data_IF_541744850927
#
_entry.id   IF_541744850927
#
_cell.length_a   1.000
_cell.length_b   1.000
_cell.length_c   1.000
_cell.angle_alpha   90.00
_cell.angle_beta   90.00
_cell.angle_gamma   90.00
#
_symmetry.space_group_name_H-M   'P 1'
#
loop_
_entity.id
_entity.type
_entity.pdbx_description
1 polymer ?
#
# COMPACT_ATOMS: atom_id res chain seq x y z
N UNK A 1 14.69 -10.43 -16.86
CA UNK A 1 13.14 -10.76 -16.93
C UNK A 1 13.18 -9.30 -17.03
N UNK A 2 12.13 -8.88 -18.11
CA UNK A 2 11.78 -7.57 -18.16
C UNK A 2 10.62 -6.94 -17.17
N UNK A 3 11.31 -6.28 -16.41
CA UNK A 3 10.54 -5.43 -14.99
C UNK A 3 8.72 -5.26 -15.93
N UNK A 4 8.81 -4.47 -16.60
CA UNK A 4 7.47 -3.75 -17.40
C UNK A 4 6.64 -5.08 -17.58
N UNK A 5 6.93 -6.17 -18.33
CA UNK A 5 6.06 -7.19 -18.24
C UNK A 5 5.59 -8.02 -17.04
N UNK A 6 6.75 -8.29 -16.01
CA UNK A 6 6.48 -8.80 -14.96
C UNK A 6 5.88 -8.00 -13.71
N UNK A 7 5.71 -6.82 -14.13
CA UNK A 7 5.02 -6.17 -12.61
C UNK A 7 3.70 -5.18 -13.38
N UNK A 8 3.52 -5.48 -14.46
CA UNK A 8 2.89 -4.59 -15.77
C UNK A 8 2.48 -2.94 -15.15
N UNK A 9 4.11 -2.77 -15.23
CA UNK A 9 4.35 -1.08 -15.25
C UNK A 9 3.58 -0.30 -16.00
N UNK A 10 2.88 0.67 -15.65
CA UNK A 10 2.83 2.21 -16.03
C UNK A 10 3.24 3.15 -15.64
N UNK A 11 3.55 4.17 -16.55
CA UNK A 11 4.41 5.06 -16.39
C UNK A 11 3.68 6.35 -17.31
N UNK A 12 3.49 7.25 -16.09
CA UNK A 12 2.53 8.92 -16.88
C UNK A 12 2.86 10.14 -16.11
N UNK A 13 2.73 11.03 -16.91
CA UNK A 13 2.71 12.32 -16.38
C UNK A 13 4.61 12.59 -16.84
N UNK A 14 5.00 13.64 -16.55
CA UNK A 14 6.67 14.04 -16.57
C UNK A 14 7.45 15.07 -16.17
N UNK A 15 6.82 14.90 -14.82
CA UNK A 15 7.21 16.00 -13.79
C UNK A 15 8.83 15.52 -13.49
N UNK A 16 9.46 16.30 -12.90
CA UNK A 16 11.01 16.04 -12.53
C UNK A 16 11.25 15.38 -11.00
N UNK A 17 9.58 14.98 -10.38
CA UNK A 17 9.72 14.45 -9.44
C UNK A 17 8.93 13.05 -9.61
N UNK A 18 9.01 11.69 -8.84
CA UNK A 18 8.68 10.68 -9.49
C UNK A 18 7.95 10.15 -8.04
N UNK A 19 6.29 9.78 -7.91
CA UNK A 19 5.34 9.14 -7.61
C UNK A 19 5.60 7.75 -7.77
N UNK A 20 5.98 6.96 -7.11
CA UNK A 20 5.58 5.55 -6.99
C UNK A 20 4.47 4.57 -6.55
N UNK A 21 3.75 4.39 -6.96
CA UNK A 21 1.79 3.76 -6.00
C UNK A 21 2.33 2.41 -5.82
N UNK A 22 2.18 1.98 -4.76
CA UNK A 22 2.31 0.04 -4.89
C UNK A 22 0.97 0.04 -3.70
N UNK A 23 0.06 -0.77 -4.44
CA UNK A 23 -1.15 -1.13 -4.14
C UNK A 23 -1.07 -2.27 -3.07
N UNK A 24 -2.48 -2.33 -2.31
CA UNK A 24 -2.37 -3.63 -0.87
C UNK A 24 -2.83 -4.67 -1.38
N UNK A 25 -3.06 -5.55 -0.10
CA UNK A 25 -3.61 -7.02 -0.15
C UNK A 25 -4.46 -7.29 -1.66
N UNK A 26 -4.58 -8.24 -2.13
CA UNK A 26 -5.58 -8.76 -3.01
C UNK A 26 -6.63 -7.32 -4.29
N UNK A 27 -5.20 -6.36 -4.15
CA UNK A 27 -5.80 -5.38 -4.85
C UNK A 27 -4.71 -5.27 -6.76
N UNK A 28 -4.83 -4.30 -7.09
CA UNK A 28 -3.81 -3.76 -8.50
C UNK A 28 -3.58 -2.62 -8.46
N UNK A 29 -2.73 -1.99 -9.35
CA UNK A 29 -2.57 -1.03 -9.69
C UNK A 29 -3.70 0.02 -10.07
N UNK A 30 -5.15 -0.42 -10.76
CA UNK A 30 -6.46 0.14 -10.77
C UNK A 30 -7.23 0.97 -9.63
N UNK A 31 -6.97 0.30 -8.56
CA UNK A 31 -6.80 1.28 -7.14
C UNK A 31 -6.93 2.60 -6.78
N UNK A 32 -5.50 3.19 -7.99
CA UNK A 32 -4.89 4.51 -7.94
C UNK A 32 -6.08 5.20 -9.04
N UNK A 33 -7.16 4.77 -9.96
CA UNK A 33 -7.30 5.58 -10.97
C UNK A 33 -8.17 6.97 -10.57
N UNK A 34 -8.88 7.02 -9.20
CA UNK A 34 -9.27 8.49 -8.72
C UNK A 34 -8.19 9.07 -8.15
N UNK A 35 -6.99 8.80 -7.72
CA UNK A 35 -5.81 9.28 -6.97
C UNK A 35 -4.91 9.88 -7.97
N UNK A 36 -4.26 8.83 -8.63
CA UNK A 36 -3.12 8.94 -9.50
C UNK A 36 -3.14 10.40 -10.26
N UNK A 37 -4.54 10.38 -11.02
CA UNK A 37 -4.30 11.04 -11.89
C UNK A 37 -4.58 12.72 -11.57
N UNK A 38 -4.35 12.86 -10.10
CA UNK A 38 -4.71 14.48 -9.59
C UNK A 38 -3.28 14.55 -9.84
N UNK A 39 -2.21 14.12 -9.93
CA UNK A 39 -0.52 14.63 -9.49
C UNK A 39 0.45 14.30 -10.96
N UNK A 40 -0.78 14.20 -12.08
CA UNK A 40 0.16 14.01 -13.61
C UNK A 40 0.61 15.12 -14.13
N UNK A 41 0.43 16.42 -13.40
CA UNK A 41 0.51 17.99 -13.98
C UNK A 41 1.93 18.08 -13.84
N UNK A 42 1.97 17.94 -12.61
CA UNK A 42 3.64 18.16 -11.39
C UNK A 42 4.49 17.23 -10.95
N UNK A 43 3.79 15.98 -11.58
CA UNK A 43 4.77 14.41 -10.91
C UNK A 43 5.04 13.37 -12.23
N UNK A 44 5.73 12.91 -12.13
CA UNK A 44 6.14 11.47 -13.02
C UNK A 44 5.46 10.03 -11.76
N UNK A 45 4.39 9.68 -12.68
CA UNK A 45 3.46 8.75 -11.60
C UNK A 45 4.55 6.91 -12.61
N UNK A 46 4.55 6.14 -11.50
CA UNK A 46 4.78 5.05 -12.14
C UNK A 46 3.96 4.12 -10.72
N UNK A 47 3.02 3.41 -12.01
CA UNK A 47 2.10 2.54 -11.32
C UNK A 47 2.71 1.31 -11.65
N UNK A 48 2.51 -0.09 -10.76
CA UNK A 48 2.74 -1.35 -11.06
C UNK A 48 1.94 -2.03 -10.14
N UNK A 49 1.74 -3.51 -10.45
CA UNK A 49 1.27 -4.49 -10.08
C UNK A 49 2.42 -5.29 -9.09
N UNK A 50 2.27 -5.74 -7.54
CA UNK A 50 2.84 -7.11 -7.14
C UNK A 50 2.65 -7.91 -7.96
N UNK A 51 4.20 -8.84 -7.78
CA UNK A 51 3.86 -10.24 -8.16
C UNK A 51 3.24 -11.06 -7.80
N UNK A 52 2.45 -11.76 -8.33
CA UNK A 52 0.70 -12.35 -7.92
C UNK A 52 -0.21 -11.51 -7.85
N UNK A 53 -0.30 -10.28 -8.19
CA UNK A 53 -1.52 -9.59 -8.61
C UNK A 53 -1.96 -8.72 -9.73
N UNK A 54 -2.68 -8.52 -9.86
CA UNK A 54 -3.19 -7.77 -11.28
C UNK A 54 -2.89 -8.35 -12.68
N UNK A 55 -2.09 -7.37 -13.65
CA UNK A 55 -1.29 -7.99 -14.70
C UNK A 55 0.24 -8.99 -14.55
N UNK A 56 0.20 -8.54 -13.48
CA UNK A 56 1.57 -9.40 -13.40
C UNK A 56 2.24 -10.41 -14.17
N UNK A 57 3.15 -10.54 -14.14
CA UNK A 57 3.30 -11.68 -14.58
C UNK A 57 3.47 -13.46 -13.48
N UNK A 58 2.55 -13.58 -13.56
CA UNK A 58 1.90 -15.47 -12.96
C UNK A 58 3.37 -15.92 -12.87
N UNK A 59 4.14 -16.24 -13.68
CA UNK A 59 5.29 -17.25 -14.13
C UNK A 59 6.32 -16.87 -13.34
N UNK A 60 6.89 -14.76 -12.62
CA UNK A 60 7.72 -14.75 -12.06
C UNK A 60 7.14 -14.98 -10.52
N UNK A 61 5.97 -15.64 -9.65
CA UNK A 61 5.94 -15.85 -8.74
C UNK A 61 6.50 -16.55 -8.10
N UNK A 62 7.55 -16.83 -6.86
CA UNK A 62 8.45 -17.83 -6.50
C UNK A 62 7.82 -17.41 -4.76
N UNK A 63 7.41 -18.78 -4.76
CA UNK A 63 7.02 -18.82 -3.33
C UNK A 63 8.07 -18.50 -1.68
N UNK A 64 8.87 -19.22 -2.52
CA UNK A 64 10.43 -18.90 -1.55
C UNK A 64 11.27 -17.34 -1.15
N UNK A 65 10.96 -16.62 -2.70
CA UNK A 65 11.57 -15.42 -3.12
C UNK A 65 10.40 -14.67 -1.69
N UNK A 66 8.52 -15.24 -1.94
CA UNK A 66 7.64 -13.64 -1.56
C UNK A 66 7.48 -14.66 -0.25
N UNK A 67 8.36 -15.44 0.37
CA UNK A 67 8.08 -15.59 1.70
C UNK A 67 8.03 -14.48 2.97
N UNK A 68 8.78 -14.00 2.79
CA UNK A 68 8.78 -12.51 3.58
C UNK A 68 8.29 -10.68 2.69
N UNK A 69 7.59 -9.95 2.77
CA UNK A 69 7.76 -8.97 2.62
C UNK A 69 8.99 -8.22 1.67
N UNK A 70 9.70 -8.50 2.02
CA UNK A 70 11.62 -8.07 1.56
C UNK A 70 11.64 -8.83 0.04
N UNK A 71 10.68 -9.87 -0.45
CA UNK A 71 10.87 -10.10 -1.76
C UNK A 71 10.19 -9.06 -2.73
N UNK A 72 9.00 -9.03 -2.11
CA UNK A 72 8.37 -7.36 -2.63
C UNK A 72 9.42 -6.17 -2.71
N UNK A 73 10.03 -5.98 -1.60
CA UNK A 73 10.77 -4.61 -1.18
C UNK A 73 11.80 -4.43 -2.38
N UNK A 74 12.33 -5.86 -2.51
CA UNK A 74 13.53 -5.88 -3.94
C UNK A 74 12.45 -6.03 -5.06
N UNK A 75 11.63 -6.21 -5.33
CA UNK A 75 11.29 -5.79 -6.82
C UNK A 75 10.61 -4.33 -7.09
N UNK A 76 10.29 -3.69 -5.90
CA UNK A 76 10.26 -2.30 -5.98
C UNK A 76 11.56 -1.53 -6.12
N UNK A 77 12.81 -1.86 -5.11
CA UNK A 77 13.75 -1.24 -5.33
C UNK A 77 14.22 -1.53 -7.33
N UNK A 78 14.28 -2.85 -7.82
CA UNK A 78 14.03 -3.13 -9.39
C UNK A 78 13.57 -2.13 -10.07
N UNK A 79 12.19 -1.98 -9.60
CA UNK A 79 11.40 -0.92 -10.18
C UNK A 79 11.62 0.46 -9.92
N UNK A 80 11.87 0.72 -9.01
CA UNK A 80 12.43 2.77 -9.01
C UNK A 80 13.65 2.60 -9.15
N UNK A 81 14.63 2.40 -9.65
CA UNK A 81 15.88 2.08 -10.24
C UNK A 81 16.00 2.11 -11.73
N UNK A 82 14.91 1.35 -12.31
CA UNK A 82 14.51 1.30 -13.57
C UNK A 82 13.65 2.65 -14.29
N UNK A 83 12.83 3.06 -13.22
CA UNK A 83 11.93 3.77 -13.49
C UNK A 83 11.52 5.08 -12.88
N UNK A 84 12.06 5.48 -11.68
CA UNK A 84 12.35 6.82 -11.04
C UNK A 84 13.15 7.57 -11.43
N UNK A 85 12.63 8.67 -11.58
CA UNK A 85 13.25 10.23 -12.00
C UNK A 85 13.33 11.25 -11.43
N UNK A 86 14.69 11.86 -11.08
CA UNK A 86 14.96 12.54 -9.80
C UNK A 86 14.24 12.40 -8.28
N UNK A 87 13.84 13.37 -7.68
CA UNK A 87 13.47 12.65 -6.30
C UNK A 87 12.47 12.17 -6.22
N UNK A 88 12.54 10.54 -5.50
CA UNK A 88 11.55 9.89 -5.18
C UNK A 88 10.57 9.89 -4.13
N UNK A 89 9.06 10.12 -4.20
CA UNK A 89 8.09 9.62 -3.32
C UNK A 89 7.47 8.55 -3.77
N UNK A 90 7.93 7.63 -2.67
CA UNK A 90 7.04 6.08 -2.66
C UNK A 90 5.03 6.50 -2.01
N UNK A 91 4.24 6.32 -2.78
CA UNK A 91 2.89 5.68 -2.12
C UNK A 91 2.19 4.40 -1.98
N UNK A 92 2.07 4.40 -0.87
CA UNK A 92 2.08 2.75 -0.15
C UNK A 92 1.03 2.75 0.25
N UNK A 93 -0.39 1.92 -0.03
CA UNK A 93 -1.34 1.24 0.72
C UNK A 93 -1.25 0.11 1.27
N UNK A 94 -1.80 0.53 2.46
CA UNK A 94 -1.62 -0.93 3.51
C UNK A 94 -0.54 -1.55 3.74
N UNK A 95 -0.47 -2.92 3.78
CA UNK A 95 0.99 -3.48 3.23
C UNK A 95 2.02 -3.00 2.65
N UNK A 96 1.60 -2.13 1.65
CA UNK A 96 3.09 -1.94 0.39
C UNK A 96 3.33 -0.43 1.84
N UNK A 97 2.65 0.02 2.36
CA UNK A 97 3.34 1.29 3.36
C UNK A 97 4.99 0.11 3.98
N UNK A 98 4.47 -0.83 4.41
CA UNK A 98 5.62 -2.09 5.27
C UNK A 98 6.72 -2.13 3.65
N UNK A 99 6.05 -2.78 2.79
CA UNK A 99 7.16 -3.01 1.29
C UNK A 99 7.63 -1.99 1.02
N UNK A 100 7.39 -0.57 1.51
CA UNK A 100 8.05 0.75 0.98
C UNK A 100 9.18 0.71 2.10
N UNK A 101 8.96 0.95 3.39
CA UNK A 101 9.56 0.66 4.80
C UNK A 101 10.95 0.15 4.89
N UNK A 102 10.50 -1.20 4.21
CA UNK A 102 11.46 -2.20 4.07
C UNK A 102 12.71 -1.73 2.77
N UNK A 103 12.12 -1.73 2.14
CA UNK A 103 12.66 -0.74 0.18
C UNK A 103 13.87 0.42 0.58
N UNK A 104 13.31 1.33 1.38
CA UNK A 104 13.87 2.46 2.12
C UNK A 104 15.10 1.90 3.18
N UNK A 105 15.13 0.66 3.81
CA UNK A 105 16.50 0.01 4.41
C UNK A 105 17.00 -0.85 3.58
N UNK A 106 16.70 -1.34 2.68
CA UNK A 106 17.16 -1.90 1.65
C UNK A 106 18.55 -0.88 0.90
N UNK A 107 18.15 0.18 0.62
CA UNK A 107 19.02 1.44 -0.35
C UNK A 107 18.21 2.81 0.16
N UNK A 108 19.36 2.86 1.40
CA UNK A 108 18.90 4.44 2.25
C UNK A 108 19.67 5.08 1.26
N UNK A 109 18.51 6.42 1.44
CA UNK A 109 18.42 7.70 0.92
C UNK A 109 17.99 7.57 -1.05
N UNK A 110 17.54 6.70 -0.83
CA UNK A 110 16.92 6.56 -2.44
C UNK A 110 15.68 6.84 -2.84
N UNK A 111 14.63 6.97 -1.31
CA UNK A 111 13.56 7.32 -1.28
C UNK A 111 13.26 9.25 -0.18
N UNK A 112 12.51 9.69 -0.90
CA UNK A 112 12.69 11.46 -0.94
C UNK A 112 11.89 11.66 0.35
N UNK A 113 10.41 10.62 0.15
CA UNK A 113 9.27 11.10 1.05
C UNK A 113 8.68 9.58 0.97
N UNK A 114 7.83 9.24 1.98
CA UNK A 114 6.72 8.18 1.75
C UNK A 114 5.42 9.21 2.77
N UNK A 115 4.50 8.48 1.19
CA UNK A 115 2.83 8.52 1.48
C UNK A 115 2.49 7.27 2.32
N UNK A 116 2.01 6.83 3.58
CA UNK A 116 1.57 5.62 3.93
C UNK A 116 -0.17 6.17 3.97
N UNK A 117 -1.02 5.22 3.48
CA UNK A 117 -2.11 5.15 3.34
C UNK A 117 -2.91 3.74 3.84
N UNK A 118 -3.58 3.77 5.02
CA UNK A 118 -4.18 3.21 5.84
C UNK A 118 -2.67 1.78 6.31
N UNK A 119 -1.72 2.84 7.24
CA UNK A 119 -0.09 1.36 6.92
C UNK A 119 -0.84 0.67 7.87
N UNK A 120 -0.38 -0.77 7.90
CA UNK A 120 0.04 -1.16 9.45
C UNK A 120 1.22 -2.42 9.74
N UNK A 121 2.34 -1.74 10.34
CA UNK A 121 3.25 -2.56 10.61
C UNK A 121 3.31 -4.05 11.43
N UNK A 122 2.24 -4.38 12.47
CA UNK A 122 1.74 -5.45 12.60
C UNK A 122 -0.14 -5.61 13.00
N UNK A 123 -0.85 -6.66 12.34
CA UNK A 123 -2.21 -6.49 12.66
C UNK A 123 -2.59 -7.39 13.84
N UNK A 124 -1.76 -8.06 14.66
CA UNK A 124 -2.27 -8.45 15.78
C UNK A 124 -1.86 -7.64 16.79
N UNK A 125 -2.40 -7.69 17.56
CA UNK A 125 -2.54 -7.07 19.07
C UNK A 125 -1.44 -7.75 19.84
N UNK A 126 -0.27 -6.75 20.78
CA UNK A 126 0.78 -7.19 21.74
C UNK A 126 0.82 -6.62 22.75
N UNK A 127 1.85 -6.62 23.77
CA UNK A 127 1.87 -5.49 24.96
C UNK A 127 2.11 -4.46 24.47
N UNK A 128 1.35 -3.25 24.84
CA UNK A 128 1.26 -1.78 24.55
C UNK A 128 1.31 -1.84 23.31
N UNK A 129 0.85 -2.43 21.63
CA UNK A 129 0.38 -2.01 21.13
C UNK A 129 -0.70 -2.65 20.63
N UNK A 130 -2.00 -1.83 19.89
CA UNK A 130 -2.80 -2.26 19.36
C UNK A 130 -2.49 -2.30 17.63
N UNK A 131 -3.13 -3.95 17.32
CA UNK A 131 -2.82 -3.88 15.93
C UNK A 131 -4.22 -4.34 15.51
N UNK A 132 -5.40 -4.35 16.17
CA UNK A 132 -6.86 -4.40 15.50
C UNK A 132 -7.69 -6.11 15.31
N UNK A 133 -6.81 -6.67 15.44
CA UNK A 133 -6.69 -8.36 15.57
C UNK A 133 -6.10 -9.04 16.76
N UNK A 134 -7.10 -9.77 17.78
CA UNK A 134 -6.25 -10.90 18.40
C UNK A 134 -5.62 -12.16 17.25
N UNK A 135 -4.40 -12.96 17.71
CA UNK A 135 -4.36 -13.89 17.53
C UNK A 135 -5.33 -14.49 16.45
N UNK A 136 -6.25 -15.07 17.09
CA UNK A 136 -7.25 -16.18 16.83
C UNK A 136 -7.88 -15.71 15.71
N UNK A 137 -8.39 -13.87 16.00
CA UNK A 137 -9.45 -13.70 14.43
C UNK A 137 -8.27 -13.90 13.66
N UNK A 138 -7.11 -13.35 13.00
CA UNK A 138 -6.07 -13.48 11.75
C UNK A 138 -5.74 -15.21 11.35
N UNK A 139 -5.88 -16.37 12.46
CA UNK A 139 -5.73 -17.83 12.16
C UNK A 139 -7.27 -17.80 11.71
N UNK A 140 -8.54 -17.77 12.11
CA UNK A 140 -9.87 -17.65 11.74
C UNK A 140 -9.85 -17.44 10.04
N UNK A 141 -9.27 -15.88 10.12
CA UNK A 141 -9.31 -15.55 8.89
C UNK A 141 -8.45 -15.77 8.04
N UNK A 142 -7.51 -16.33 8.22
CA UNK A 142 -6.74 -17.61 6.96
C UNK A 142 -7.31 -18.92 6.61
N UNK A 143 -7.69 -19.43 7.41
CA UNK A 143 -8.47 -20.83 7.25
C UNK A 143 -9.72 -20.78 6.69
N UNK A 144 -10.35 -19.80 6.90
CA UNK A 144 -11.51 -18.87 5.70
C UNK A 144 -11.24 -19.09 4.42
N UNK A 145 -9.83 -18.07 4.31
CA UNK A 145 -9.21 -17.89 3.03
C UNK A 145 -8.45 -19.23 2.37
N UNK A 146 -8.29 -19.73 3.04
CA UNK A 146 -7.95 -21.52 2.89
C UNK A 146 -9.13 -22.19 2.30
N UNK A 147 -10.06 -22.32 2.93
CA UNK A 147 -11.23 -23.19 2.82
C UNK A 147 -12.05 -22.53 1.38
N UNK A 148 -12.44 -21.03 1.34
CA UNK A 148 -13.14 -20.54 0.16
C UNK A 148 -13.18 -19.11 0.31
N UNK A 149 -11.61 -19.12 -0.68
CA UNK A 149 -11.36 -17.65 -1.07
C UNK A 149 -12.11 -17.02 -1.81
N UNK A 150 -13.03 -17.48 -2.67
CA UNK A 150 -13.93 -16.26 -3.26
C UNK A 150 -15.06 -16.27 -2.50
N UNK A 151 -15.57 -16.90 -1.83
CA UNK A 151 -16.39 -16.36 -0.41
C UNK A 151 -16.30 -15.64 0.25
N UNK A 152 -14.69 -15.48 0.80
CA UNK A 152 -14.46 -14.99 1.53
C UNK A 152 -14.17 -13.48 0.77
N UNK A 153 -13.65 -13.18 -0.39
CA UNK A 153 -13.34 -12.18 -0.85
C UNK A 153 -14.60 -11.34 -1.16
N UNK A 154 -15.88 -12.08 -1.95
CA UNK A 154 -17.27 -11.61 -2.01
C UNK A 154 -17.85 -11.01 -0.69
N UNK A 155 -17.86 -11.45 -0.01
CA UNK A 155 -18.22 -10.95 1.95
C UNK A 155 -17.31 -9.81 2.49
N UNK A 156 -16.14 -10.27 1.79
CA UNK A 156 -15.16 -9.12 2.58
C UNK A 156 -14.73 -7.70 2.17
N UNK A 157 -14.77 -7.92 0.89
CA UNK A 157 -14.38 -6.66 -0.08
C UNK A 157 -15.44 -5.88 0.23
N UNK A 158 -16.50 -5.35 0.53
CA UNK A 158 -17.36 -4.43 0.78
C UNK A 158 -17.25 -4.08 2.24
N UNK A 159 -16.95 -4.97 3.39
CA UNK A 159 -16.76 -4.75 4.21
C UNK A 159 -15.69 -3.97 4.61
N UNK A 160 -13.99 -4.31 4.30
CA UNK A 160 -12.89 -3.69 3.84
C UNK A 160 -12.85 -2.36 3.49
N UNK A 161 -13.74 -1.92 2.05
CA UNK A 161 -14.28 -1.01 1.41
C UNK A 161 -15.22 0.31 2.47
N UNK A 162 -16.19 0.00 2.84
CA UNK A 162 -16.76 0.24 4.35
C UNK A 162 -17.59 1.61 3.44
N UNK A 163 -17.57 1.64 1.88
CA UNK A 163 -18.60 3.02 1.78
C UNK A 163 -19.92 2.30 1.33
N UNK A 164 -20.55 2.40 1.82
CA UNK A 164 -21.93 2.06 2.04
C UNK A 164 -22.84 2.68 0.47
N UNK A 165 -22.75 3.59 0.14
CA UNK A 165 -23.31 4.79 -0.48
C UNK A 165 -21.93 5.03 -1.88
N UNK A 166 -20.98 3.86 -2.04
CA UNK A 166 -20.94 4.17 -3.24
C UNK A 166 -20.51 2.37 -3.79
N UNK A 167 -21.34 1.57 -3.73
CA UNK A 167 -21.44 0.29 -3.98
C UNK A 167 -20.28 -0.65 -5.42
N UNK A 168 -20.29 0.89 -6.34
CA UNK A 168 -19.41 0.83 -7.25
C UNK A 168 -18.09 -0.04 -6.83
N UNK A 169 -17.57 0.76 -6.12
CA UNK A 169 -16.10 0.62 -4.82
C UNK A 169 -16.41 -0.76 -4.50
N UNK A 170 -16.95 -1.26 -3.72
CA UNK A 170 -17.39 -2.72 -3.41
C UNK A 170 -16.99 -3.06 -4.38
N UNK A 171 -17.85 -3.13 -5.61
CA UNK A 171 -17.72 -4.01 -6.89
C UNK A 171 -16.15 -4.07 -7.12
N UNK A 172 -16.35 -3.16 -7.48
CA UNK A 172 -14.54 -2.85 -8.01
C UNK A 172 -13.15 -3.90 -6.90
N UNK A 173 -13.19 -3.69 -5.91
CA UNK A 173 -12.56 -4.45 -4.85
C UNK A 173 -12.93 -5.61 -4.44
N UNK A 174 -13.87 -6.21 -4.63
CA UNK A 174 -14.68 -7.44 -4.87
C UNK A 174 -13.75 -8.27 -5.98
N UNK A 175 -14.25 -7.42 -7.37
CA UNK A 175 -13.61 -8.22 -8.96
C UNK A 175 -12.30 -7.83 -8.34
N UNK A 176 -11.49 -6.98 -7.73
CA UNK A 176 -10.31 -7.59 -7.93
C UNK A 176 -9.50 -8.87 -7.03
N UNK A 177 -10.17 -8.82 -5.83
CA UNK A 177 -9.76 -9.79 -5.16
C UNK A 177 -9.54 -11.26 -5.60
N UNK A 178 -11.23 -11.64 -6.48
CA UNK A 178 -11.63 -12.80 -6.73
C UNK A 178 -10.77 -12.72 -8.54
N UNK A 179 -9.87 -12.23 -8.80
CA UNK A 179 -8.82 -12.12 -9.83
C UNK A 179 -7.81 -12.36 -9.73
N UNK A 180 -7.54 -12.50 -8.12
CA UNK A 180 -5.98 -13.22 -7.98
C UNK A 180 -6.15 -14.50 -7.93
N UNK A 181 -4.93 -15.15 -8.90
CA UNK A 181 -5.02 -16.59 -8.05
C UNK A 181 -5.01 -17.06 -6.81
N UNK A 182 -5.44 -18.01 -6.27
CA UNK A 182 -6.16 -18.12 -4.88
C UNK A 182 -4.80 -18.98 -3.91
N UNK A 183 -4.04 -19.50 -5.05
CA UNK A 183 -3.16 -20.05 -3.99
C UNK A 183 -2.02 -19.24 -3.85
N UNK A 184 -2.03 -17.73 -4.49
CA UNK A 184 -0.97 -16.60 -4.23
C UNK A 184 -1.61 -16.14 -3.76
N UNK A 185 -2.62 -15.59 -3.38
CA UNK A 185 -3.11 -14.81 -2.74
C UNK A 185 -3.54 -15.23 -1.21
N UNK A 186 -3.89 -16.29 -1.12
CA UNK A 186 -3.31 -17.07 0.25
C UNK A 186 -2.39 -17.15 0.78
N UNK A 187 -1.14 -17.41 0.13
CA UNK A 187 0.16 -17.10 0.57
C UNK A 187 0.47 -15.63 1.28
N UNK A 188 0.17 -14.29 -0.04
CA UNK A 188 0.58 -13.25 0.60
C UNK A 188 -0.64 -13.14 1.62
N UNK A 189 -1.70 -13.08 1.76
CA UNK A 189 -2.30 -13.23 2.89
C UNK A 189 -1.34 -13.84 4.05
N UNK A 190 -1.36 -14.93 4.43
CA UNK A 190 -0.22 -15.12 5.17
C UNK A 190 0.96 -14.25 5.63
N UNK A 191 1.46 -13.75 4.52
CA UNK A 191 2.76 -13.12 4.64
C UNK A 191 2.31 -11.68 5.25
N UNK A 192 1.29 -11.10 4.68
CA UNK A 192 0.66 -9.81 5.86
C UNK A 192 0.24 -9.42 6.52
N UNK A 193 -0.60 -10.79 7.06
CA UNK A 193 -1.29 -10.85 8.29
C UNK A 193 -0.66 -11.23 9.53
N UNK A 194 0.31 -12.35 9.34
CA UNK A 194 1.19 -12.43 10.25
C UNK A 194 2.84 -11.83 10.38
N UNK A 195 2.99 -10.71 9.24
CA UNK A 195 3.59 -10.11 9.45
C UNK A 195 4.36 -9.25 10.99
N UNK A 196 5.37 -8.57 11.26
CA UNK A 196 5.86 -7.50 11.95
C UNK A 196 6.94 -6.27 11.97
N UNK A 197 6.74 -5.84 11.11
CA UNK A 197 7.76 -5.08 11.11
C UNK A 197 7.57 -3.55 11.68
N UNK A 198 7.40 -3.61 12.76
CA UNK A 198 7.78 -2.20 14.03
C UNK A 198 8.52 -2.15 14.25
N UNK A 199 10.07 -3.15 13.98
CA UNK A 199 11.80 -2.58 14.43
C UNK A 199 12.38 -2.18 13.34
N UNK A 200 11.17 -2.33 11.78
CA UNK A 200 11.88 -2.23 10.33
C UNK A 200 10.92 -0.57 10.25
N UNK A 201 10.11 -0.13 11.14
CA UNK A 201 9.72 1.31 10.76
C UNK A 201 10.73 2.02 11.72
N UNK A 202 11.35 1.69 12.92
CA UNK A 202 11.60 2.30 14.16
C UNK A 202 12.69 2.82 13.66
N UNK A 203 13.67 4.16 13.59
CA UNK A 203 15.09 4.60 13.06
C UNK A 203 14.28 4.85 11.41
N UNK A 204 13.41 4.90 11.24
CA UNK A 204 12.81 5.77 9.59
C UNK A 204 13.10 7.22 9.47
N UNK A 205 14.15 7.86 9.41
CA UNK A 205 14.02 9.35 9.28
C UNK A 205 14.09 10.24 7.98
N UNK A 206 13.39 9.08 6.88
CA UNK A 206 12.68 10.08 5.56
C UNK A 206 10.96 10.59 6.18
N UNK A 207 11.06 11.51 5.58
CA UNK A 207 10.05 12.38 5.82
C UNK A 207 8.54 11.11 5.24
N UNK A 208 7.45 11.48 6.49
CA UNK A 208 6.27 10.71 6.44
C UNK A 208 5.14 11.30 6.48
N UNK A 209 4.06 11.23 5.58
CA UNK A 209 2.82 11.24 5.59
C UNK A 209 2.29 10.12 5.91
N UNK A 210 1.12 9.94 6.94
CA UNK A 210 -0.07 8.86 6.83
C UNK A 210 -0.78 9.47 6.88
N UNK A 211 -1.88 9.05 6.10
CA UNK A 211 -3.07 9.33 6.20
C UNK A 211 -4.06 8.06 6.39
N UNK A 212 -5.13 8.09 7.77
CA UNK A 212 -5.75 6.94 8.50
C UNK A 212 -7.12 7.70 8.31
N UNK A 213 -7.94 6.49 7.79
CA UNK A 213 -9.09 6.60 7.52
C UNK A 213 -9.74 7.16 9.58
N UNK A 214 -10.81 7.41 9.79
CA UNK A 214 -11.35 7.70 10.86
C UNK A 214 -11.78 6.77 11.35
N UNK A 215 -12.64 5.65 10.44
CA UNK A 215 -13.20 4.39 10.77
C UNK A 215 -12.30 3.32 9.35
N UNK A 216 -11.11 2.37 10.33
CA UNK A 216 -10.90 1.70 9.72
C UNK A 216 -10.77 0.45 10.27
N UNK A 217 -11.39 -0.71 9.95
CA UNK A 217 -11.52 -2.20 10.69
C UNK A 217 -10.43 -2.68 10.27
N UNK A 218 -9.48 -2.94 9.60
CA UNK A 218 -8.15 -3.33 9.23
C UNK A 218 -7.11 -2.89 9.59
N UNK A 219 -6.73 -1.50 9.87
CA UNK A 219 -6.02 -0.46 10.43
C UNK A 219 -6.71 0.47 11.26
N UNK A 220 -6.94 0.24 12.97
CA UNK A 220 -7.25 1.30 13.85
C UNK A 220 -6.74 2.52 13.38
N UNK A 221 -7.54 3.67 14.33
CA UNK A 221 -6.95 4.81 14.06
C UNK A 221 -5.33 4.72 14.80
N UNK A 222 -5.58 3.74 15.99
CA UNK A 222 -4.30 3.83 16.92
C UNK A 222 -3.25 3.33 16.55
N UNK A 223 -3.09 2.34 15.42
CA UNK A 223 -2.26 1.88 14.80
C UNK A 223 -1.63 3.13 13.83
N UNK A 224 -2.36 4.00 13.15
CA UNK A 224 -2.02 5.10 12.61
C UNK A 224 -0.98 5.92 13.76
N UNK A 225 -1.18 6.55 14.85
CA UNK A 225 -0.87 6.92 15.83
C UNK A 225 0.49 6.54 16.82
N UNK A 226 0.03 5.01 16.74
CA UNK A 226 1.73 4.61 16.70
C UNK A 226 2.76 4.61 16.22
N UNK A 227 2.31 4.81 14.57
CA UNK A 227 3.31 4.94 13.76
C UNK A 227 3.81 6.32 13.68
N UNK A 228 2.79 7.17 14.28
CA UNK A 228 3.17 8.54 14.40
C UNK A 228 4.07 8.63 15.88
N UNK A 229 4.23 8.02 16.51
CA UNK A 229 4.54 8.35 17.87
C UNK A 229 6.36 7.64 17.73
N UNK A 230 6.34 6.71 16.68
CA UNK A 230 7.42 6.08 16.23
C UNK A 230 8.59 6.67 15.48
N UNK A 231 7.84 7.16 14.43
CA UNK A 231 8.37 8.29 13.26
C UNK A 231 8.76 9.10 13.39
N UNK A 232 10.03 9.58 13.35
CA UNK A 232 10.60 11.04 13.78
C UNK A 232 9.98 12.20 13.42
N UNK A 233 10.12 12.13 11.71
CA UNK A 233 10.06 12.65 10.97
C UNK A 233 8.45 12.56 10.20
N UNK A 234 7.12 12.50 10.46
CA UNK A 234 5.82 11.84 10.44
C UNK A 234 5.50 13.36 10.83
N UNK A 235 3.92 13.09 9.20
CA UNK A 235 3.30 14.19 9.43
C UNK A 235 1.57 13.01 9.47
N UNK A 236 0.60 13.21 10.72
CA UNK A 236 -0.25 12.55 10.83
C UNK A 236 -1.52 13.58 10.07
N UNK A 237 -2.18 12.81 9.81
CA UNK A 237 -3.78 13.57 8.60
C UNK A 237 -4.81 12.17 8.93
N UNK A 238 -5.68 12.27 9.76
CA UNK A 238 -6.87 11.89 9.89
C UNK A 238 -8.02 12.06 8.39
N UNK A 239 -8.11 11.21 7.57
CA UNK A 239 -9.25 11.42 6.66
C UNK A 239 -10.09 10.57 7.20
N UNK A 240 -11.51 11.56 7.40
CA UNK A 240 -13.19 11.45 7.57
C UNK A 240 -13.40 10.43 6.52
N UNK A 241 -13.20 9.21 6.94
CA UNK A 241 -13.77 7.89 5.66
C UNK A 241 -13.93 6.49 6.43
N UNK A 242 -15.03 5.94 6.12
CA UNK A 242 -15.34 4.35 6.62
C UNK A 242 -14.69 3.87 5.82
N UNK A 243 -13.94 3.00 6.05
CA UNK A 243 -13.19 2.00 5.06
C UNK A 243 -11.66 2.18 5.20
N UNK A 244 -11.32 0.56 4.83
CA UNK A 244 -9.68 0.85 4.64
C UNK A 244 -8.96 1.29 3.60
N UNK A 245 -9.66 1.78 2.29
CA UNK A 245 -9.55 2.60 0.86
C UNK A 245 -9.75 3.77 1.05
N UNK A 246 -9.39 5.20 1.64
CA UNK A 246 -9.64 6.37 1.76
C UNK A 246 -9.34 7.05 0.04
N UNK A 247 -8.58 6.27 -0.25
CA UNK A 247 -7.80 6.20 -1.84
C UNK A 247 -8.77 6.51 -2.80
N UNK A 248 -9.64 5.69 -2.71
CA UNK A 248 -11.14 5.23 -3.62
C UNK A 248 -12.09 5.82 -3.16
N UNK A 249 -12.48 5.56 -1.56
CA UNK A 249 -13.58 6.35 -1.34
C UNK A 249 -13.74 7.49 -1.17
N UNK A 250 -12.87 8.11 -0.73
CA UNK A 250 -12.73 9.51 -0.76
C UNK A 250 -10.96 10.33 -1.20
N UNK A 251 -11.00 10.45 -2.22
CA UNK A 251 -10.24 10.28 -3.42
C UNK A 251 -9.39 11.52 -3.05
N UNK A 252 -10.34 12.99 -2.69
CA UNK A 252 -9.87 14.08 -3.11
C UNK A 252 -9.57 14.47 -1.27
N UNK A 253 -9.91 14.07 -0.51
CA UNK A 253 -9.06 14.42 0.59
C UNK A 253 -7.73 13.52 1.32
N UNK A 254 -7.75 12.86 0.45
CA UNK A 254 -5.91 12.25 0.11
C UNK A 254 -5.22 13.35 -0.89
N UNK A 255 -6.38 13.25 -1.89
CA UNK A 255 -4.89 14.49 -2.66
C UNK A 255 -4.93 16.07 -2.17
N UNK A 256 -5.68 16.33 -1.54
CA UNK A 256 -5.35 17.85 -0.78
C UNK A 256 -4.98 17.30 0.15
N UNK A 257 -4.47 16.47 1.50
CA UNK A 257 -3.49 15.95 1.98
C UNK A 257 -1.86 15.80 1.79
N UNK A 258 -2.16 15.05 1.25
CA UNK A 258 -0.58 14.46 -0.28
C UNK A 258 0.15 15.82 -1.02
N UNK A 259 -0.96 16.83 -1.34
CA UNK A 259 -0.55 18.11 -2.12
C UNK A 259 0.04 19.09 -1.29
N UNK A 260 -0.32 19.04 -0.11
CA UNK A 260 0.44 19.99 0.90
C UNK A 260 1.17 19.33 1.41
N UNK A 261 1.88 18.06 1.52
CA UNK A 261 2.96 17.65 1.73
C UNK A 261 3.77 17.07 0.81
N UNK A 262 3.20 17.19 -0.35
CA UNK A 262 4.37 17.05 -1.45
C UNK A 262 5.07 18.00 -1.95
N UNK A 263 3.99 19.82 -1.53
CA UNK A 263 4.53 20.49 -2.00
C UNK A 263 6.05 21.15 -2.20
N UNK A 264 7.16 20.57 -1.44
CA UNK A 264 8.48 21.12 -1.70
C UNK A 264 8.82 20.35 -3.09
N UNK A 265 8.66 19.31 -2.95
CA UNK A 265 9.18 18.38 -4.50
C UNK A 265 8.13 18.74 -5.71
N UNK A 266 7.04 19.69 -5.75
CA UNK A 266 5.92 19.74 -6.43
C UNK A 266 6.95 21.47 -7.03
N UNK A 267 7.58 22.15 -6.57
CA UNK A 267 8.45 23.43 -7.34
C UNK A 267 9.63 22.99 -7.74
N UNK A 268 9.68 21.81 -7.83
CA UNK A 268 11.78 21.51 -8.47
C UNK A 268 11.40 21.74 -10.42
N UNK A 269 10.65 22.43 -10.67
CA UNK A 269 10.87 22.88 -12.00
C UNK A 269 10.80 24.54 -12.38
N UNK A 270 12.14 24.85 -11.61
CA UNK A 270 12.59 26.09 -12.48
C UNK A 270 13.99 25.93 -12.32
N UNK A 271 15.18 25.06 -13.68
CA UNK A 271 16.01 25.24 -13.92
C UNK A 271 16.80 24.93 -15.30
#
# INVERSE_FOLDING_TARGET
MDLRHRNNITVMGNGACTLVFSHGFGCNQAMWNALAPQFLERFRVVLYDLVGAGLSDLGAFDKAKYATLDGYARDLNEIIEAYAEGPLILVGHSVSAMIGALSDRMAPGRIAAHVMIGPSPRYIDADGYVGGFQRGDIDDLLDTLDSNYLGWSSSMAPVIMGAPDQPALSEELTQSFCRTEPDIAKHFARVTFLSDNRQDVIGLTTPVLILQSSDDLIAPVAVGEYLHSVLPNSTYCLVDNVGHCPHMSAPQACAAAMQRFLAPWAAARAG
#
